data_IF_889715896896
#
_entry.id   IF_889715896896
#
_cell.length_a   1.000
_cell.length_b   1.000
_cell.length_c   1.000
_cell.angle_alpha   90.00
_cell.angle_beta   90.00
_cell.angle_gamma   90.00
#
_symmetry.space_group_name_H-M   'P 1'
#
loop_
_entity.id
_entity.type
_entity.pdbx_description
1 polymer ?
#
# COMPACT_ATOMS: atom_id res chain seq x y z
N UNK A 1 -15.70 -0.60 8.79
CA UNK A 1 -15.23 -1.69 8.33
C UNK A 1 -15.55 -1.69 6.90
N UNK A 2 -16.92 -1.30 6.64
CA UNK A 2 -17.18 -1.02 5.11
C UNK A 2 -16.35 -0.03 3.97
N UNK A 3 -15.81 0.97 4.94
CA UNK A 3 -14.81 2.08 4.08
C UNK A 3 -13.60 1.73 3.80
N UNK A 4 -13.35 0.40 4.59
CA UNK A 4 -11.63 -0.39 4.47
C UNK A 4 -11.95 -0.80 3.48
N UNK A 5 -12.83 -1.73 3.17
CA UNK A 5 -12.79 -3.02 2.23
C UNK A 5 -13.06 -2.05 0.96
N UNK A 6 -13.86 -1.26 0.84
CA UNK A 6 -13.76 -0.17 -0.48
C UNK A 6 -12.69 0.05 -0.97
N UNK A 7 -11.55 0.47 -0.21
CA UNK A 7 -10.51 1.17 0.12
C UNK A 7 -9.50 -0.03 -0.63
N UNK A 8 -9.56 -1.04 -0.10
CA UNK A 8 -8.37 -2.45 -0.65
C UNK A 8 -8.96 -3.04 -1.67
N UNK A 9 -10.50 -2.92 -2.00
CA UNK A 9 -10.72 -3.68 -3.41
C UNK A 9 -10.36 -2.84 -4.30
N UNK A 10 -10.62 -1.36 -4.22
CA UNK A 10 -9.93 -0.53 -5.13
C UNK A 10 -7.90 -0.36 -5.33
N UNK A 11 -7.62 -0.11 -4.38
CA UNK A 11 -5.81 -0.82 -4.37
C UNK A 11 -5.90 -1.69 -5.22
N UNK A 12 -6.59 -3.06 -5.43
CA UNK A 12 -6.52 -4.38 -6.27
C UNK A 12 -6.63 -3.94 -7.26
N UNK A 13 -7.74 -3.70 -8.13
CA UNK A 13 -8.35 -3.13 -8.81
C UNK A 13 -6.96 -2.17 -9.38
N UNK A 14 -6.91 -1.27 -8.90
CA UNK A 14 -5.60 -0.21 -9.52
C UNK A 14 -4.28 -0.88 -9.96
N UNK A 15 -4.16 -2.32 -8.82
CA UNK A 15 -3.04 -2.52 -8.60
C UNK A 15 -2.55 -3.48 -10.10
N UNK A 16 -3.76 -4.58 -10.45
CA UNK A 16 -4.20 -5.24 -11.28
C UNK A 16 -4.36 -4.37 -12.91
N UNK A 17 -4.32 -3.25 -13.16
CA UNK A 17 -5.00 -2.38 -13.85
C UNK A 17 -3.06 -2.25 -14.44
N UNK A 18 -2.41 -1.23 -13.31
CA UNK A 18 -1.06 -1.17 -13.36
C UNK A 18 0.00 -2.09 -13.81
N UNK A 19 -0.19 -3.05 -13.67
CA UNK A 19 0.62 -4.28 -13.66
C UNK A 19 0.26 -5.21 -15.03
N UNK A 20 -1.40 -5.40 -15.32
CA UNK A 20 -1.39 -5.70 -16.71
C UNK A 20 -0.99 -4.84 -17.63
N UNK A 21 -1.34 -3.39 -17.70
CA UNK A 21 -1.37 -2.77 -18.69
C UNK A 21 -0.19 -1.55 -18.40
N UNK A 22 -0.09 -0.70 -16.96
CA UNK A 22 1.04 0.09 -17.15
C UNK A 22 2.00 -0.53 -17.07
N UNK A 23 2.99 -1.35 -16.82
CA UNK A 23 4.42 -1.75 -16.79
C UNK A 23 4.22 -2.47 -18.53
N UNK A 24 3.48 -3.00 -19.26
CA UNK A 24 3.50 -3.33 -20.72
C UNK A 24 3.92 -2.27 -21.36
N UNK A 25 2.68 -1.17 -20.89
CA UNK A 25 3.05 -0.15 -22.03
C UNK A 25 4.56 0.60 -21.62
N UNK A 26 4.76 0.55 -20.61
CA UNK A 26 6.03 0.88 -20.06
C UNK A 26 7.16 0.84 -20.61
N UNK A 27 7.23 -0.73 -20.61
CA UNK A 27 8.08 -1.47 -20.84
C UNK A 27 9.45 -1.07 -21.57
N UNK A 28 9.05 -0.79 -22.83
CA UNK A 28 9.90 0.07 -23.96
C UNK A 28 10.20 1.60 -24.23
N UNK A 29 9.57 2.66 -23.23
CA UNK A 29 9.63 4.10 -22.50
C UNK A 29 10.92 4.38 -21.15
N UNK A 30 10.61 3.23 -19.97
CA UNK A 30 11.47 3.44 -19.00
C UNK A 30 12.78 2.14 -18.74
N UNK A 31 13.74 3.00 -18.57
CA UNK A 31 14.52 2.38 -18.12
C UNK A 31 14.30 0.51 -16.71
N UNK A 32 15.14 -0.12 -16.67
CA UNK A 32 15.01 -1.31 -16.48
C UNK A 32 14.52 -0.82 -14.89
N UNK A 33 15.67 -0.04 -14.64
CA UNK A 33 15.43 0.73 -13.22
C UNK A 33 13.93 1.42 -12.76
N UNK A 34 13.78 2.01 -13.26
CA UNK A 34 12.70 2.84 -13.55
C UNK A 34 11.22 1.32 -13.37
N UNK A 35 11.54 0.80 -14.31
CA UNK A 35 10.33 -0.34 -14.77
C UNK A 35 10.50 -0.96 -13.16
N UNK A 36 11.21 -1.60 -12.47
CA UNK A 36 11.30 -2.37 -11.90
C UNK A 36 11.31 -1.24 -10.55
N UNK A 37 11.39 -0.71 -10.58
CA UNK A 37 10.80 0.77 -9.27
C UNK A 37 9.08 0.92 -9.34
N UNK A 38 8.76 1.55 -10.36
CA UNK A 38 7.09 0.93 -10.96
C UNK A 38 6.51 -0.26 -10.17
N UNK A 39 7.05 -1.52 -10.81
CA UNK A 39 6.75 -3.51 -10.46
C UNK A 39 6.87 -3.07 -8.60
N UNK A 40 7.92 -2.15 -7.91
CA UNK A 40 7.51 -2.07 -6.80
C UNK A 40 6.64 -1.78 -6.41
N UNK A 41 6.50 -0.61 -6.56
CA UNK A 41 4.84 0.35 -5.84
C UNK A 41 3.79 -0.33 -6.06
N UNK A 42 3.87 -1.42 -7.38
CA UNK A 42 2.29 -2.38 -7.70
C UNK A 42 2.44 -3.24 -6.56
N UNK A 43 3.22 -3.94 -6.55
CA UNK A 43 3.54 -5.05 -5.43
C UNK A 43 3.26 -4.32 -3.91
N UNK A 44 3.23 -3.45 -3.43
CA UNK A 44 3.27 -3.24 -2.03
C UNK A 44 1.94 -3.07 -2.01
N UNK A 45 1.52 -2.40 -3.20
CA UNK A 45 -0.43 -1.56 -3.47
C UNK A 45 -1.05 -2.75 -3.15
N UNK A 46 -0.70 -3.93 -4.11
CA UNK A 46 -1.41 -4.91 -4.17
C UNK A 46 -0.98 -6.15 -2.68
N UNK A 47 -0.26 -5.86 -1.83
CA UNK A 47 0.02 -6.32 -0.86
C UNK A 47 -0.63 -6.13 0.28
N UNK A 48 -0.94 -4.38 0.16
CA UNK A 48 -1.15 -3.83 1.39
C UNK A 48 -2.99 -3.50 1.36
N UNK A 49 -3.32 -3.59 -0.52
CA UNK A 49 -4.74 -3.59 -0.34
C UNK A 49 -5.24 -5.14 0.26
N UNK A 50 -4.71 -6.16 -0.22
CA UNK A 50 -5.33 -8.02 0.35
C UNK A 50 -5.00 -7.47 2.03
N UNK A 51 -4.10 -7.05 2.33
CA UNK A 51 -4.01 -7.09 4.22
C UNK A 51 -4.89 -6.35 4.74
N UNK A 52 -4.94 -5.00 4.15
CA UNK A 52 -6.54 -4.24 4.55
C UNK A 52 -7.44 -5.47 4.76
N UNK A 53 -8.07 -5.78 3.54
CA UNK A 53 -9.10 -6.33 3.13
C UNK A 53 -9.38 -7.88 3.92
N UNK A 54 -8.45 -8.66 4.32
CA UNK A 54 -8.30 -10.07 4.94
C UNK A 54 -8.85 -9.24 6.70
N UNK A 55 -7.76 -8.34 7.09
CA UNK A 55 -7.84 -7.35 8.49
C UNK A 55 -9.20 -6.90 8.47
N UNK A 56 -10.18 -6.20 7.96
CA UNK A 56 -11.17 -5.85 7.72
C UNK A 56 -12.38 -6.63 8.07
N UNK A 57 -11.94 -7.80 6.94
CA UNK A 57 -13.31 -8.76 7.10
C UNK A 57 -13.11 -9.70 8.65
N UNK A 58 -11.71 -9.96 8.94
CA UNK A 58 -11.14 -10.28 10.60
C UNK A 58 -11.42 -9.46 11.20
N UNK A 59 -12.22 -8.48 11.36
CA UNK A 59 -12.06 -7.46 12.92
C UNK A 59 -11.81 -7.79 14.21
N UNK A 60 -12.68 -8.93 14.03
CA UNK A 60 -13.15 -9.43 15.47
C UNK A 60 -12.06 -9.54 16.75
N UNK A 61 -11.19 -10.60 15.85
CA UNK A 61 -9.59 -10.67 16.40
C UNK A 61 -8.37 -9.40 17.04
N UNK A 62 -9.13 -8.25 16.58
CA UNK A 62 -8.32 -7.41 17.08
C UNK A 62 -8.93 -6.26 18.08
N UNK A 63 -8.36 -5.29 18.68
CA UNK A 63 -9.06 -4.95 19.42
C UNK A 63 -9.58 -3.47 18.46
N UNK A 64 -10.52 -2.26 19.65
CA UNK A 64 -11.27 -1.25 18.40
C UNK A 64 -9.96 -0.30 17.98
N UNK A 65 -8.68 -0.42 17.97
CA UNK A 65 -7.47 0.14 17.74
C UNK A 65 -7.43 -0.45 16.26
N UNK A 66 -7.53 -1.32 15.52
CA UNK A 66 -7.80 -1.92 14.22
C UNK A 66 -7.78 -0.93 12.94
N UNK A 67 -8.96 -0.07 13.03
CA UNK A 67 -9.48 0.92 12.35
C UNK A 67 -8.14 2.41 12.44
N UNK A 68 -7.00 2.54 13.60
CA UNK A 68 -5.70 3.20 13.28
C UNK A 68 -5.17 2.35 12.58
N UNK A 69 -4.86 1.42 12.83
CA UNK A 69 -3.59 0.32 11.86
C UNK A 69 -4.34 0.68 10.27
N UNK A 70 -5.77 0.31 10.12
CA UNK A 70 -6.14 0.40 8.56
C UNK A 70 -5.73 1.52 8.08
N UNK A 71 -6.29 2.66 8.58
CA UNK A 71 -5.90 3.83 8.47
C UNK A 71 -4.54 4.43 7.74
N UNK A 72 -3.50 3.86 8.64
CA UNK A 72 -1.83 3.94 8.65
C UNK A 72 -1.69 3.25 7.60
N UNK A 73 -2.43 2.18 7.22
CA UNK A 73 -2.00 1.43 6.16
C UNK A 73 -1.93 1.55 4.76
N UNK A 74 -3.59 2.47 4.56
CA UNK A 74 -4.12 3.10 3.67
C UNK A 74 -3.30 4.18 3.35
N UNK A 75 -2.55 5.31 4.10
CA UNK A 75 -2.08 6.20 3.74
C UNK A 75 -0.73 5.89 3.56
N UNK A 76 -0.03 5.42 3.92
CA UNK A 76 1.48 4.71 3.70
C UNK A 76 1.12 4.20 2.50
N UNK A 77 0.72 3.61 2.09
CA UNK A 77 -0.10 2.42 0.43
C UNK A 77 0.49 3.51 -0.49
N UNK A 78 -0.49 4.74 -0.34
CA UNK A 78 -0.43 6.15 -1.38
C UNK A 78 0.28 6.85 -1.35
N UNK A 79 1.02 7.09 -0.07
CA UNK A 79 2.19 7.72 -0.36
C UNK A 79 3.38 6.84 -0.65
N UNK A 80 3.40 5.32 -0.44
CA UNK A 80 4.65 4.99 -1.31
C UNK A 80 4.54 4.30 -2.72
N UNK A 81 3.25 4.39 -2.76
CA UNK A 81 2.98 3.40 -4.46
C UNK A 81 3.11 4.45 -4.75
N UNK A 82 2.15 5.81 -4.67
CA UNK A 82 1.89 6.71 -6.22
C UNK A 82 3.21 7.60 -5.96
N UNK A 83 4.08 7.81 -5.29
CA UNK A 83 5.42 8.58 -5.06
C UNK A 83 5.97 8.10 -5.88
N UNK A 84 6.06 6.71 -5.71
CA UNK A 84 7.07 5.59 -6.78
C UNK A 84 6.59 5.48 -8.42
N UNK A 85 5.46 5.57 -8.13
CA UNK A 85 4.66 5.54 -9.45
C UNK A 85 5.50 7.00 -10.81
N UNK A 86 4.96 7.87 -9.71
CA UNK A 86 5.04 9.19 -10.20
C UNK A 86 6.98 9.65 -10.47
N UNK A 87 8.03 8.78 -9.90
CA UNK A 87 8.87 9.12 -9.65
C UNK A 87 9.77 8.34 -10.90
N UNK A 88 9.08 6.99 -10.74
CA UNK A 88 9.36 6.30 -12.34
C UNK A 88 9.23 7.22 -13.69
N UNK A 89 8.42 7.24 -13.63
CA UNK A 89 7.98 7.89 -15.11
C UNK A 89 8.25 9.80 -15.18
N UNK A 90 9.13 10.41 -14.23
CA UNK A 90 9.58 11.66 -14.24
C UNK A 90 9.96 12.20 -15.60
N UNK A 91 10.93 11.47 -15.99
CA UNK A 91 11.94 11.70 -17.20
C UNK A 91 10.48 11.66 -18.71
N UNK A 92 9.76 11.37 -18.32
CA UNK A 92 8.38 11.49 -19.53
C UNK A 92 7.04 12.17 -19.31
N UNK A 93 7.61 13.31 -18.18
CA UNK A 93 6.82 14.42 -17.98
C UNK A 93 7.15 15.76 -18.46
N UNK A 94 6.72 16.50 -18.96
CA UNK A 94 7.34 17.70 -19.14
C UNK A 94 7.77 19.03 -18.10
N UNK A 95 7.13 17.79 -16.92
CA UNK A 95 7.55 19.16 -15.27
C UNK A 95 8.35 17.83 -14.30
N UNK A 96 9.12 18.30 -13.54
CA UNK A 96 9.82 17.46 -12.73
C UNK A 96 8.78 17.26 -11.52
N UNK A 97 8.82 15.75 -10.90
CA UNK A 97 7.90 14.99 -10.20
C UNK A 97 9.16 14.47 -9.06
N UNK A 98 10.48 15.57 -9.04
CA UNK A 98 11.40 14.73 -7.77
C UNK A 98 10.90 15.57 -6.68
N UNK A 99 10.71 16.40 -6.03
CA UNK A 99 10.15 16.91 -5.33
C UNK A 99 8.98 15.64 -4.04
N UNK A 100 8.64 14.75 -5.39
CA UNK A 100 8.08 13.29 -4.29
C UNK A 100 8.80 12.60 -3.83
N UNK A 101 10.35 12.68 -3.89
CA UNK A 101 11.36 12.17 -3.79
C UNK A 101 11.05 11.02 -1.67
N UNK A 102 10.96 12.31 -1.03
CA UNK A 102 10.93 12.47 0.23
C UNK A 102 9.65 11.28 0.36
N UNK A 103 8.67 11.20 0.09
CA UNK A 103 7.31 11.03 0.04
C UNK A 103 7.03 9.43 0.41
N UNK A 104 8.23 8.83 -0.47
CA UNK A 104 8.50 7.16 -0.72
C UNK A 104 8.57 6.91 0.87
N UNK A 105 10.08 7.33 1.31
CA UNK A 105 10.17 6.73 2.83
C UNK A 105 9.56 7.14 3.92
N UNK A 106 8.79 8.36 3.51
CA UNK A 106 7.81 8.49 4.62
C UNK A 106 6.73 7.75 4.68
N UNK A 107 6.04 7.39 3.46
CA UNK A 107 5.29 6.26 3.44
C UNK A 107 5.41 5.26 3.50
N UNK A 108 6.51 4.65 2.97
CA UNK A 108 7.36 3.08 3.87
C UNK A 108 7.40 3.19 5.97
N UNK A 109 8.06 4.31 6.38
CA UNK A 109 7.39 4.73 7.65
C UNK A 109 6.47 4.64 8.35
N UNK A 110 5.37 4.99 7.71
CA UNK A 110 4.18 4.87 8.26
C UNK A 110 3.58 3.42 7.70
N UNK A 111 4.05 2.76 6.66
CA UNK A 111 4.06 1.42 6.76
C UNK A 111 4.16 0.41 7.70
N UNK A 112 5.45 0.18 7.90
CA UNK A 112 6.48 -0.34 9.22
C UNK A 112 5.32 0.31 10.55
N UNK A 113 4.75 1.26 10.74
CA UNK A 113 4.24 1.96 11.90
C UNK A 113 2.71 1.57 11.76
N UNK A 114 2.23 1.25 11.08
CA UNK A 114 0.94 0.71 11.08
C UNK A 114 0.84 -1.00 10.92
N UNK A 115 2.23 -1.85 10.86
CA UNK A 115 2.16 -3.01 11.16
C UNK A 115 2.61 -3.56 12.55
N UNK A 116 3.55 -2.51 13.17
CA UNK A 116 3.87 -2.74 14.72
C UNK A 116 2.31 -2.37 15.55
N UNK A 117 2.19 -1.37 14.99
CA UNK A 117 0.58 -0.89 15.39
C UNK A 117 -0.44 -2.26 15.46
N UNK A 118 -0.39 -2.82 14.67
CA UNK A 118 -1.52 -4.00 14.51
C UNK A 118 -0.42 -4.93 15.50
N UNK A 119 0.12 -5.52 15.24
CA UNK A 119 0.62 -6.21 16.43
C UNK A 119 0.29 -6.38 17.72
N UNK A 120 0.66 -4.53 18.09
CA UNK A 120 0.42 -4.74 19.47
C UNK A 120 -1.13 -4.57 20.16
N UNK A 121 -1.96 -4.99 18.81
CA UNK A 121 -3.43 -4.79 18.86
C UNK A 121 -4.29 -5.74 18.57
N UNK A 122 -3.21 -6.86 18.42
CA UNK A 122 -4.35 -8.74 18.35
C UNK A 122 -4.72 -8.49 19.90
N UNK A 123 -6.16 -9.47 19.33
CA UNK A 123 -6.73 -9.74 20.93
C UNK A 123 -5.97 -10.84 21.45
N UNK A 124 -5.35 -10.89 22.79
CA UNK A 124 -5.10 -12.33 23.33
C UNK A 124 -6.44 -12.78 23.62
N UNK A 125 -6.95 -14.37 22.92
CA UNK A 125 -7.68 -15.24 22.81
C UNK A 125 -7.47 -15.88 24.89
N UNK A 126 -7.25 -15.35 25.74
CA UNK A 126 -6.62 -16.00 26.99
C UNK A 126 -7.86 -16.93 27.28
N UNK A 127 -8.51 -17.69 26.80
CA UNK A 127 -9.90 -18.56 26.94
C UNK A 127 -8.80 -19.82 27.38
N UNK A 128 -8.85 -19.60 29.07
CA UNK A 128 -8.46 -20.85 29.81
C UNK A 128 -10.43 -21.06 30.01
N UNK A 129 -10.81 -21.79 29.07
CA UNK A 129 -11.50 -22.97 29.41
C UNK A 129 -10.99 -24.18 30.37
N UNK A 130 -10.65 -23.70 31.41
CA UNK A 130 -10.85 -25.20 32.92
C UNK A 130 -11.99 -25.17 32.92
#
# INVERSE_FOLDING_TARGET
MSKFIKVSILFCVVSVILGAFGAHLLKDLLSETELSSFKTGIRYQMFHGLAILILSLNSNKFTSKLKTSLLLMSIGTVLFSFSIYFLSIDDLLSFSMKFLGPLTPIGGTILITSWIYLLLNVKNNDTTHI
#
